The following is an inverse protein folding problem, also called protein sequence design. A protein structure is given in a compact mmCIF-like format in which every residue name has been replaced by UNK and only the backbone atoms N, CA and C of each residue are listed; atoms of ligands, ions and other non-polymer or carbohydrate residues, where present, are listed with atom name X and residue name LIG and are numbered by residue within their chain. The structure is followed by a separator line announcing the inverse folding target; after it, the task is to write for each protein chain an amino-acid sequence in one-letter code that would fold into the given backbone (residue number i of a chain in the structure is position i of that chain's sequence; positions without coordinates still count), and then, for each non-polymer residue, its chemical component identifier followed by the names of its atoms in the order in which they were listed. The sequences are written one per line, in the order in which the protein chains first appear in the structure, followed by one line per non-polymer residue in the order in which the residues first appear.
data_IF_253919028875
#
_entry.id   IF_253919028875
#
_cell.length_a   1.000
_cell.length_b   1.000
_cell.length_c   1.000
_cell.angle_alpha   90.00
_cell.angle_beta   90.00
_cell.angle_gamma   90.00
#
_symmetry.space_group_name_H-M   'P 1'
#
loop_
_entity.id
_entity.type
_entity.pdbx_description
1 polymer ?
#
# COMPACT_ATOMS: atom_id res chain seq x y z
N UNK A 1 16.97 -50.02 -12.10
CA UNK A 1 17.82 -48.88 -11.76
C UNK A 1 18.33 -48.26 -10.90
N UNK A 2 19.67 -47.31 -11.16
CA UNK A 2 20.64 -47.12 -9.85
C UNK A 2 19.51 -45.67 -9.32
N UNK A 3 19.12 -45.63 -8.24
CA UNK A 3 18.73 -44.22 -7.52
C UNK A 3 19.47 -43.36 -7.74
N UNK A 4 19.18 -41.86 -7.72
CA UNK A 4 19.79 -41.08 -7.32
C UNK A 4 19.72 -40.85 -5.58
N UNK A 5 20.77 -41.04 -4.84
CA UNK A 5 21.10 -40.80 -3.71
C UNK A 5 20.84 -39.01 -2.90
N UNK A 6 20.32 -38.24 -2.07
CA UNK A 6 20.49 -36.98 -1.75
C UNK A 6 21.57 -37.01 -0.72
N UNK A 7 22.29 -35.86 0.49
CA UNK A 7 23.07 -36.14 0.66
C UNK A 7 22.53 -35.95 2.58
N UNK A 8 22.84 -36.75 2.82
CA UNK A 8 22.48 -37.04 4.68
C UNK A 8 22.25 -35.86 5.38
N UNK A 9 21.03 -36.24 6.37
CA UNK A 9 20.58 -34.70 7.16
C UNK A 9 21.74 -34.89 8.34
N UNK A 10 22.64 -35.84 8.58
CA UNK A 10 23.89 -35.32 9.44
C UNK A 10 25.21 -35.46 8.80
N UNK A 11 25.49 -35.49 7.45
CA UNK A 11 26.62 -35.01 7.02
C UNK A 11 27.19 -33.67 6.93
N UNK A 12 28.32 -33.58 7.67
CA UNK A 12 28.99 -32.27 7.33
C UNK A 12 29.47 -31.44 5.84
N UNK A 13 29.54 -30.79 5.88
CA UNK A 13 30.04 -29.48 4.58
C UNK A 13 30.03 -28.48 4.99
N UNK A 14 31.40 -28.40 4.21
CA UNK A 14 32.36 -26.90 4.55
C UNK A 14 31.82 -25.42 3.50
N UNK A 15 31.52 -24.84 3.33
CA UNK A 15 30.79 -23.84 2.18
C UNK A 15 31.40 -22.76 2.29
N UNK A 16 31.49 -21.45 1.73
CA UNK A 16 31.36 -19.97 2.14
C UNK A 16 29.40 -19.92 1.02
N UNK A 17 29.09 -18.45 1.72
CA UNK A 17 28.12 -17.94 1.39
C UNK A 17 28.02 -17.54 -0.34
N UNK A 18 29.28 -17.19 -0.70
CA UNK A 18 29.88 -17.15 -2.15
C UNK A 18 29.36 -18.18 -3.04
N UNK A 19 29.73 -19.81 -2.68
CA UNK A 19 30.18 -20.85 -3.38
C UNK A 19 28.84 -21.16 -3.40
N UNK A 20 27.46 -21.05 -2.49
CA UNK A 20 26.16 -21.22 -2.50
C UNK A 20 25.23 -20.33 -4.04
N UNK A 21 25.71 -19.17 -4.21
CA UNK A 21 25.35 -18.70 -5.29
C UNK A 21 26.04 -18.71 -6.14
N UNK A 22 24.94 -19.06 -7.42
CA UNK A 22 25.87 -19.09 -9.03
C UNK A 22 26.07 -17.77 -9.44
N UNK A 23 27.01 -17.66 -10.51
CA UNK A 23 27.16 -16.52 -10.68
C UNK A 23 26.75 -15.70 -11.58
N UNK A 24 25.96 -15.74 -12.18
CA UNK A 24 24.68 -15.78 -12.99
C UNK A 24 23.38 -15.02 -12.53
N UNK A 25 22.96 -16.04 -11.39
CA UNK A 25 21.91 -15.18 -9.91
C UNK A 25 21.88 -13.60 -10.10
N UNK A 26 20.46 -13.21 -10.19
CA UNK A 26 20.04 -12.03 -10.44
C UNK A 26 20.07 -11.41 -9.29
N UNK A 27 20.19 -11.89 -8.19
CA UNK A 27 20.75 -11.73 -6.82
C UNK A 27 22.01 -10.70 -6.57
N UNK A 28 22.68 -10.93 -7.49
CA UNK A 28 24.04 -9.93 -7.32
C UNK A 28 23.64 -9.21 -8.11
N UNK A 29 23.33 -8.95 -8.84
CA UNK A 29 22.70 -7.44 -9.51
C UNK A 29 21.70 -6.83 -8.36
N UNK A 30 21.27 -7.04 -7.50
CA UNK A 30 20.63 -6.31 -6.72
C UNK A 30 21.61 -5.88 -5.49
N UNK A 31 22.58 -6.64 -5.28
CA UNK A 31 24.20 -6.51 -4.63
C UNK A 31 24.87 -5.48 -4.96
N UNK A 32 25.64 -5.76 -6.64
CA UNK A 32 26.06 -4.77 -6.90
C UNK A 32 25.47 -3.03 -7.27
N UNK A 33 24.22 -2.99 -7.51
CA UNK A 33 23.35 -2.22 -7.89
C UNK A 33 23.23 -1.02 -6.25
N UNK A 34 22.71 -1.84 -5.59
CA UNK A 34 22.68 -0.88 -3.89
C UNK A 34 23.94 -0.15 -3.82
N UNK A 35 25.15 -1.21 -3.71
CA UNK A 35 26.73 -0.81 -3.54
C UNK A 35 26.84 0.12 -4.35
N UNK A 36 26.26 0.50 -5.36
CA UNK A 36 26.57 1.66 -6.43
C UNK A 36 25.73 3.08 -5.68
N UNK A 37 25.00 2.85 -5.40
CA UNK A 37 23.85 4.16 -4.73
C UNK A 37 24.48 4.86 -3.93
N UNK A 38 24.30 6.24 -3.80
CA UNK A 38 24.32 7.04 -2.74
C UNK A 38 23.25 7.30 -1.98
N UNK A 39 23.05 6.83 -0.66
CA UNK A 39 21.80 6.89 0.14
C UNK A 39 21.52 7.87 0.24
N UNK A 40 22.31 8.64 0.87
CA UNK A 40 21.99 10.10 1.45
C UNK A 40 20.93 11.00 0.79
N UNK A 41 21.88 10.56 -0.99
CA UNK A 41 21.57 11.41 -2.14
C UNK A 41 20.09 11.56 -2.64
N UNK A 42 19.70 10.08 -2.42
CA UNK A 42 18.25 9.25 -2.80
C UNK A 42 17.46 10.14 -1.23
N UNK A 43 17.81 10.25 -0.13
CA UNK A 43 16.85 10.68 0.77
C UNK A 43 16.75 10.00 1.50
N UNK A 44 17.58 8.82 2.02
CA UNK A 44 17.53 7.86 2.84
C UNK A 44 17.76 8.01 4.05
N UNK A 45 17.10 7.63 5.10
CA UNK A 45 17.01 8.25 6.61
C UNK A 45 16.97 7.01 7.28
N UNK A 46 18.53 7.43 8.00
CA UNK A 46 18.62 6.75 8.71
C UNK A 46 18.13 6.11 9.96
N UNK A 47 17.29 4.96 9.99
CA UNK A 47 16.45 4.19 11.26
C UNK A 47 17.60 4.53 12.79
N UNK A 48 18.57 5.09 12.47
CA UNK A 48 19.87 5.55 13.95
C UNK A 48 20.16 7.21 14.20
N UNK A 49 19.45 7.96 13.02
CA UNK A 49 19.53 9.14 13.12
C UNK A 49 18.35 9.96 13.92
N UNK A 50 17.38 9.13 14.23
CA UNK A 50 16.44 9.87 14.58
C UNK A 50 16.32 9.57 16.16
N UNK A 51 16.63 10.44 17.08
CA UNK A 51 16.39 10.78 18.38
C UNK A 51 16.26 9.93 19.42
N UNK A 52 17.03 8.63 19.15
CA UNK A 52 16.65 7.48 20.35
C UNK A 52 17.96 7.12 20.71
N UNK A 53 18.14 7.21 22.07
CA UNK A 53 19.20 7.16 23.15
C UNK A 53 20.11 6.44 22.67
N UNK A 54 20.53 6.72 22.53
CA UNK A 54 22.59 5.97 22.38
C UNK A 54 22.66 4.64 23.18
N UNK A 55 21.94 4.47 24.00
CA UNK A 55 21.04 3.16 24.45
C UNK A 55 20.65 1.58 24.00
N UNK A 56 21.58 1.29 23.34
CA UNK A 56 20.49 -0.13 22.32
C UNK A 56 21.21 -0.95 21.84
N UNK A 57 20.87 -2.17 20.99
CA UNK A 57 21.38 -2.86 19.98
C UNK A 57 21.33 -2.38 18.73
N UNK A 58 22.71 -2.25 18.50
CA UNK A 58 23.59 -1.70 16.94
C UNK A 58 22.28 -1.73 15.90
N UNK A 59 22.26 -0.89 15.13
CA UNK A 59 21.40 -1.03 13.99
C UNK A 59 21.83 -2.04 12.64
N UNK A 60 20.87 -2.46 11.71
CA UNK A 60 21.27 -2.79 10.76
C UNK A 60 22.23 -1.20 9.67
N UNK A 61 22.68 -1.47 8.64
CA UNK A 61 23.02 -0.89 7.68
C UNK A 61 21.38 -0.09 6.62
N UNK A 62 21.14 0.66 6.23
CA UNK A 62 20.11 0.71 5.82
C UNK A 62 20.24 0.57 3.43
N UNK A 63 21.45 0.15 3.59
CA UNK A 63 21.46 -0.49 2.58
C UNK A 63 21.34 -2.13 2.60
N UNK A 64 20.80 -2.28 3.32
CA UNK A 64 20.69 -3.66 3.67
C UNK A 64 19.23 -3.77 3.75
N UNK A 65 18.55 -2.97 4.08
CA UNK A 65 17.03 -3.08 3.95
C UNK A 65 16.53 -2.43 2.70
N UNK A 66 17.15 -1.53 1.95
CA UNK A 66 17.32 -1.68 0.60
C UNK A 66 17.18 -2.67 -0.74
N UNK A 67 18.62 -3.40 -0.05
CA UNK A 67 18.43 -4.91 -0.86
C UNK A 67 17.39 -5.79 -0.86
N UNK A 68 17.42 -5.76 0.61
CA UNK A 68 15.69 -6.78 0.86
C UNK A 68 14.09 -6.53 0.34
N UNK A 69 14.39 -5.20 0.19
CA UNK A 69 13.13 -4.58 -0.39
C UNK A 69 13.19 -4.80 -2.34
N UNK A 70 13.88 -4.53 -2.57
CA UNK A 70 14.01 -4.67 -4.27
C UNK A 70 13.98 -6.33 -4.38
N UNK A 71 14.60 -7.22 -3.19
CA UNK A 71 14.50 -8.68 -3.55
C UNK A 71 13.44 -9.21 -3.10
N UNK A 72 12.38 -8.71 -2.62
CA UNK A 72 11.27 -8.66 -2.24
C UNK A 72 10.13 -7.81 -3.57
N UNK A 73 10.14 -6.97 -3.81
CA UNK A 73 9.59 -6.53 -5.24
C UNK A 73 10.19 -7.67 -6.44
N UNK A 74 11.37 -8.15 -7.32
CA UNK A 74 11.65 -8.84 -7.35
C UNK A 74 10.42 -10.15 -7.70
N UNK A 75 10.75 -11.04 -6.29
CA UNK A 75 9.86 -12.65 -6.20
C UNK A 75 8.49 -11.96 -5.35
N UNK A 76 8.03 -11.16 -5.77
CA UNK A 76 6.44 -10.63 -5.14
C UNK A 76 6.30 -10.94 -3.88
N UNK A 77 7.18 -10.85 -2.73
CA UNK A 77 6.91 -10.87 -1.71
C UNK A 77 6.52 -9.48 -1.13
N UNK A 78 5.62 -9.14 -0.34
CA UNK A 78 4.99 -7.79 0.31
C UNK A 78 5.32 -7.51 1.59
N UNK A 79 5.06 -8.96 2.04
CA UNK A 79 4.53 -8.95 3.91
C UNK A 79 6.24 -8.97 4.82
N UNK A 80 6.57 -7.91 5.25
CA UNK A 80 7.56 -8.00 6.36
C UNK A 80 7.64 -9.08 7.36
N UNK A 81 7.20 -9.65 7.56
CA UNK A 81 7.52 -11.15 8.45
C UNK A 81 7.32 -12.28 7.41
N UNK A 82 6.98 -12.09 5.90
CA UNK A 82 6.92 -13.22 5.63
C UNK A 82 9.11 -12.99 4.79
N UNK A 83 9.44 -11.75 4.50
CA UNK A 83 10.63 -10.98 4.50
C UNK A 83 11.82 -11.79 5.58
N UNK A 84 10.66 -11.35 6.64
CA UNK A 84 11.82 -12.24 8.11
C UNK A 84 11.88 -13.76 7.95
N UNK A 85 10.87 -14.52 7.97
CA UNK A 85 11.19 -15.48 7.79
C UNK A 85 11.83 -16.11 6.74
N UNK A 86 11.84 -15.22 4.76
CA UNK A 86 12.66 -15.66 4.31
C UNK A 86 14.18 -15.41 4.54
N UNK A 87 14.47 -14.19 4.90
CA UNK A 87 15.97 -14.14 5.29
C UNK A 87 16.56 -15.14 5.98
N UNK A 88 15.93 -15.95 7.19
CA UNK A 88 16.15 -16.87 7.80
C UNK A 88 16.31 -18.30 6.70
N UNK A 89 15.74 -18.48 5.73
CA UNK A 89 15.46 -19.77 4.86
C UNK A 89 16.43 -20.12 3.61
N UNK A 90 16.14 -19.03 2.79
CA UNK A 90 16.31 -18.57 1.72
C UNK A 90 18.02 -18.52 1.63
N UNK A 91 18.41 -19.16 0.38
CA UNK A 91 20.06 -18.68 0.70
C UNK A 91 20.33 -17.74 -0.19
N UNK A 92 19.27 -16.86 -1.28
CA UNK A 92 19.95 -15.89 -1.92
C UNK A 92 19.83 -14.94 -0.90
N UNK A 93 18.65 -14.90 0.13
CA UNK A 93 18.77 -13.61 1.12
C UNK A 93 20.06 -13.76 1.99
N UNK A 94 19.94 -14.99 2.83
CA UNK A 94 21.28 -15.29 3.49
C UNK A 94 22.59 -14.75 2.72
N UNK A 95 22.56 -15.19 1.35
CA UNK A 95 24.07 -14.69 0.88
C UNK A 95 23.70 -12.58 0.59
N UNK A 96 22.90 -12.22 -0.19
CA UNK A 96 22.21 -10.97 0.20
C UNK A 96 22.47 -10.26 1.79
N UNK A 97 22.27 -10.58 2.54
CA UNK A 97 22.29 -9.99 3.71
C UNK A 97 23.19 -10.52 4.25
N UNK A 98 24.30 -11.15 4.07
CA UNK A 98 25.20 -11.77 5.22
C UNK A 98 24.97 -12.62 5.73
N UNK A 99 23.99 -13.40 5.99
CA UNK A 99 23.54 -14.10 7.26
C UNK A 99 22.80 -13.12 8.49
N UNK A 100 22.37 -11.87 8.19
CA UNK A 100 22.13 -11.19 8.94
C UNK A 100 20.13 -11.53 8.77
N UNK A 101 19.79 -11.17 9.78
CA UNK A 101 18.17 -11.22 9.82
C UNK A 101 17.47 -10.08 10.81
N UNK A 102 16.86 -9.14 9.92
CA UNK A 102 16.44 -7.87 10.74
C UNK A 102 14.95 -8.60 10.66
N UNK A 103 14.33 -8.13 12.05
CA UNK A 103 13.05 -8.33 12.38
C UNK A 103 12.06 -7.33 11.67
N UNK A 104 10.60 -8.10 11.47
CA UNK A 104 9.75 -7.72 10.60
C UNK A 104 9.29 -6.13 10.77
N UNK A 105 10.10 -5.57 12.24
CA UNK A 105 9.88 -4.31 12.73
C UNK A 105 10.16 -2.99 11.89
N UNK A 106 11.69 -3.64 12.24
CA UNK A 106 12.59 -3.24 11.54
C UNK A 106 12.59 -2.38 9.51
N UNK A 107 11.71 -3.72 9.43
CA UNK A 107 11.87 -4.02 8.08
C UNK A 107 10.84 -3.01 7.20
N UNK A 108 9.59 -2.73 8.12
CA UNK A 108 8.38 -1.79 8.37
C UNK A 108 8.41 -0.46 8.36
N UNK A 109 9.34 -0.58 9.34
CA UNK A 109 9.61 0.65 10.00
C UNK A 109 10.18 1.22 8.55
N UNK A 110 11.87 1.05 8.40
CA UNK A 110 12.03 1.51 6.94
C UNK A 110 11.52 2.09 5.62
N UNK A 111 10.75 0.98 5.51
CA UNK A 111 9.87 1.52 4.49
C UNK A 111 8.79 2.85 4.94
N UNK A 112 8.36 2.57 6.38
CA UNK A 112 7.58 3.72 6.22
C UNK A 112 8.42 5.38 5.93
N UNK A 113 9.57 4.72 6.90
CA UNK A 113 9.88 6.45 7.42
C UNK A 113 11.03 6.96 6.22
N UNK A 114 11.29 5.82 4.94
CA UNK A 114 12.29 6.10 3.67
C UNK A 114 10.97 6.13 2.00
N UNK A 115 9.71 6.28 2.59
CA UNK A 115 8.92 5.98 1.47
C UNK A 115 8.97 7.18 0.25
N UNK A 116 9.26 8.12 0.52
CA UNK A 116 10.23 9.08 -0.54
C UNK A 116 11.28 8.72 -0.81
N UNK A 117 12.27 8.33 -0.64
CA UNK A 117 13.68 7.36 -0.97
C UNK A 117 13.25 6.46 -1.68
N UNK A 118 12.28 5.53 -1.42
CA UNK A 118 12.03 4.55 -2.19
C UNK A 118 11.79 4.75 -3.89
N UNK A 119 10.83 5.92 -3.89
CA UNK A 119 9.93 6.53 -4.80
C UNK A 119 11.44 7.29 -5.53
N UNK A 120 12.22 8.13 -4.98
CA UNK A 120 13.33 8.31 -5.63
C UNK A 120 14.34 7.56 -6.35
N UNK A 121 14.41 5.78 -5.50
CA UNK A 121 15.12 4.72 -6.12
C UNK A 121 14.12 4.39 -7.24
N UNK A 122 13.07 4.63 -7.25
CA UNK A 122 12.32 3.61 -8.83
C UNK A 122 12.99 4.55 -9.84
N UNK A 123 12.79 6.25 -9.55
CA UNK A 123 13.47 7.08 -10.58
C UNK A 123 14.65 6.98 -11.37
N UNK A 124 15.39 6.66 -10.16
CA UNK A 124 16.96 6.41 -10.42
C UNK A 124 17.12 5.12 -11.27
N UNK A 125 16.26 3.88 -11.13
CA UNK A 125 16.19 3.08 -11.86
C UNK A 125 15.34 3.04 -13.07
N UNK A 126 14.42 4.14 -13.47
CA UNK A 126 14.07 4.01 -15.02
C UNK A 126 15.30 4.76 -15.31
N UNK A 127 15.63 6.17 -15.02
CA UNK A 127 16.66 6.68 -15.85
C UNK A 127 17.87 5.90 -15.91
N UNK A 128 18.27 4.83 -15.24
CA UNK A 128 19.29 4.13 -15.76
C UNK A 128 19.07 3.27 -16.69
N UNK A 129 17.83 2.45 -16.37
CA UNK A 129 17.28 1.44 -17.45
C UNK A 129 17.14 2.53 -18.64
N UNK A 130 17.11 3.73 -18.97
CA UNK A 130 17.06 4.08 -20.12
C UNK A 130 18.23 4.42 -20.71
N UNK A 131 19.44 4.88 -19.83
CA UNK A 131 20.96 5.23 -20.51
C UNK A 131 21.38 3.73 -21.10
N UNK A 132 20.77 2.42 -20.47
CA UNK A 132 21.24 1.55 -20.89
C UNK A 132 20.33 1.04 -22.29
N UNK A 133 19.93 2.05 -22.86
CA UNK A 133 18.97 1.79 -23.78
C UNK A 133 17.71 0.57 -23.79
N UNK A 134 17.46 0.31 -22.73
CA UNK A 134 16.11 -0.93 -22.18
C UNK A 134 14.56 0.12 -22.15
N UNK A 135 14.96 1.54 -22.57
CA UNK A 135 13.62 2.52 -22.63
C UNK A 135 13.53 3.10 -23.63
N UNK A 136 12.85 3.15 -24.65
CA UNK A 136 12.35 4.05 -25.83
C UNK A 136 12.00 5.24 -25.97
N UNK A 137 11.56 5.83 -24.39
CA UNK A 137 11.06 7.12 -24.38
C UNK A 137 10.58 8.17 -25.20
N UNK A 138 9.85 7.64 -26.72
CA UNK A 138 9.26 8.42 -27.22
C UNK A 138 7.66 7.80 -27.48
N UNK A 139 7.05 6.92 -27.16
CA UNK A 139 5.76 6.66 -26.81
C UNK A 139 5.31 6.21 -25.56
N UNK A 140 4.81 6.66 -24.56
CA UNK A 140 4.09 5.47 -23.35
C UNK A 140 2.65 5.43 -23.52
N UNK A 141 2.00 4.32 -22.95
CA UNK A 141 0.95 4.00 -22.77
C UNK A 141 0.48 4.00 -21.01
N UNK A 142 -0.47 5.12 -20.76
CA UNK A 142 -0.71 4.61 -19.69
C UNK A 142 -2.61 4.28 -19.51
N UNK A 143 -2.35 3.61 -18.67
CA UNK A 143 -3.54 2.63 -18.18
C UNK A 143 -3.97 2.80 -16.60
N UNK A 144 -5.37 2.87 -16.15
CA UNK A 144 -5.69 2.47 -14.93
C UNK A 144 -5.99 1.56 -14.31
N UNK A 145 -5.51 0.52 -13.34
CA UNK A 145 -6.34 -0.62 -12.52
C UNK A 145 -6.77 -0.57 -11.34
N UNK A 146 -8.06 -0.52 -11.01
CA UNK A 146 -8.79 -0.20 -9.82
C UNK A 146 -8.21 -1.47 -8.86
N UNK A 147 -7.60 -1.00 -7.79
CA UNK A 147 -7.35 -2.45 -6.99
C UNK A 147 -8.51 -2.29 -5.33
N UNK A 148 -8.52 -3.21 -4.45
CA UNK A 148 -9.07 -2.99 -3.60
C UNK A 148 -8.19 -2.79 -2.27
N UNK A 149 -8.59 -1.75 -1.64
CA UNK A 149 -8.32 -1.57 -0.31
C UNK A 149 -8.58 -1.91 1.04
N UNK A 150 -7.66 -1.76 1.88
CA UNK A 150 -8.37 -2.81 2.83
C UNK A 150 -9.47 -2.18 3.79
N UNK A 151 -10.56 -1.61 3.15
CA UNK A 151 -11.83 -1.75 3.76
C UNK A 151 -12.78 -2.45 3.02
N UNK A 152 -13.89 -2.34 3.77
CA UNK A 152 -15.38 -2.81 3.36
C UNK A 152 -16.09 -1.87 2.95
N UNK A 153 -16.93 -2.05 1.85
CA UNK A 153 -18.19 -0.98 1.38
C UNK A 153 -19.23 -1.24 2.66
N UNK A 154 -19.09 -1.77 3.74
CA UNK A 154 -19.79 -1.21 5.26
C UNK A 154 -19.56 -0.37 5.73
N UNK A 155 -17.98 -0.34 5.84
CA UNK A 155 -17.29 0.60 6.83
C UNK A 155 -16.71 1.84 5.84
N UNK A 156 -17.32 2.01 4.95
CA UNK A 156 -17.04 3.40 4.09
C UNK A 156 -18.34 4.03 4.23
N UNK A 157 -18.58 5.46 4.69
CA UNK A 157 -19.53 6.55 5.00
C UNK A 157 -19.41 7.45 4.25
N UNK A 158 -20.81 8.28 3.25
CA UNK A 158 -20.69 9.31 2.89
C UNK A 158 -22.04 10.11 3.32
N UNK A 159 -21.80 11.13 3.51
CA UNK A 159 -23.13 12.31 4.33
C UNK A 159 -24.39 11.56 4.22
N UNK A 160 -24.91 11.32 3.25
CA UNK A 160 -26.57 10.55 3.09
C UNK A 160 -26.10 9.08 3.90
N UNK A 161 -25.48 7.93 3.26
CA UNK A 161 -24.92 7.09 4.70
C UNK A 161 -25.34 7.07 6.19
N UNK A 162 -25.00 7.94 6.62
CA UNK A 162 -24.80 8.57 7.77
C UNK A 162 -25.56 9.56 8.44
N UNK A 163 -26.78 9.94 7.97
CA UNK A 163 -27.75 10.55 7.86
C UNK A 163 -28.63 9.57 8.08
N UNK A 164 -28.91 8.43 7.57
CA UNK A 164 -29.83 7.48 6.98
C UNK A 164 -29.63 6.28 8.10
N UNK A 165 -28.41 6.41 9.50
CA UNK A 165 -28.06 5.56 10.05
C UNK A 165 -28.57 6.13 11.32
N UNK A 166 -28.61 7.83 11.72
CA UNK A 166 -28.87 8.80 12.61
C UNK A 166 -30.39 8.88 12.96
N UNK A 167 -31.40 8.92 11.41
CA UNK A 167 -32.66 8.64 11.44
C UNK A 167 -33.30 7.30 11.63
N UNK A 168 -32.39 6.21 11.23
CA UNK A 168 -32.59 5.03 11.94
C UNK A 168 -32.35 5.07 13.43
N UNK A 169 -31.67 5.03 13.69
CA UNK A 169 -31.96 5.27 15.65
C UNK A 169 -32.57 6.09 16.20
N UNK A 170 -32.68 7.43 15.66
CA UNK A 170 -33.12 8.11 16.11
C UNK A 170 -35.13 7.48 16.27
N UNK A 171 -35.24 6.92 14.88
CA UNK A 171 -36.76 6.04 15.06
C UNK A 171 -37.20 4.69 16.07
N UNK A 172 -35.95 4.08 15.98
CA UNK A 172 -35.74 2.79 16.34
C UNK A 172 -35.78 3.19 18.04
N UNK A 173 -34.73 4.31 18.71
CA UNK A 173 -34.93 5.28 19.74
C UNK A 173 -36.20 5.38 20.32
N UNK A 174 -37.00 6.28 19.31
CA UNK A 174 -38.70 6.32 19.75
C UNK A 174 -39.24 5.45 19.70
N UNK A 175 -39.54 4.25 19.11
CA UNK A 175 -40.22 2.83 19.14
C UNK A 175 -39.93 2.37 20.34
N UNK A 176 -38.61 2.31 20.76
CA UNK A 176 -38.27 1.23 22.14
C UNK A 176 -38.84 2.26 22.80
N UNK A 177 -39.09 3.78 23.33
CA UNK A 177 -39.50 4.43 24.39
C UNK A 177 -41.45 4.52 24.48
N UNK A 178 -41.88 4.13 23.12
CA UNK A 178 -43.23 4.30 23.17
C UNK A 178 -43.67 2.76 23.68
N UNK A 179 -43.13 1.59 23.49
CA UNK A 179 -43.38 0.02 23.57
C UNK A 179 -42.90 0.16 24.95
N UNK A 180 -41.76 0.98 25.53
CA UNK A 180 -41.71 0.91 26.94
C UNK A 180 -43.05 1.49 27.71
N UNK A 181 -43.16 2.91 27.15
CA UNK A 181 -44.41 3.24 27.91
C UNK A 181 -45.71 2.48 27.74
N UNK A 182 -46.20 2.18 26.88
CA UNK A 182 -47.21 1.11 26.52
C UNK A 182 -47.44 0.04 27.85
N UNK A 183 -46.12 -0.57 27.91
CA UNK A 183 -45.90 -1.57 28.68
C UNK A 183 -46.68 -1.63 30.58
N UNK A 184 -45.80 0.24 30.36
CA UNK A 184 -45.84 0.27 31.84
C UNK A 184 -47.25 0.82 32.55
N UNK A 185 -47.48 1.21 31.24
CA UNK A 185 -49.38 1.42 30.89
C UNK A 185 -50.21 0.01 31.54
N UNK A 186 -49.85 -1.17 31.05
CA UNK A 186 -50.57 -2.14 31.34
C UNK A 186 -50.71 -3.52 32.15
N UNK A 187 -49.91 -3.07 32.93
CA UNK A 187 -49.51 -3.62 34.36
C UNK A 187 -48.80 -5.25 33.80
N UNK A 188 -48.89 -5.50 32.73
CA UNK A 188 -48.74 -7.05 32.19
C UNK A 188 -47.18 -7.08 32.20
N UNK A 189 -46.98 -8.42 32.24
CA UNK A 189 -45.74 -9.15 32.08
C UNK A 189 -44.68 -7.94 31.84
N UNK A 190 -43.22 -7.82 32.81
CA UNK A 190 -41.98 -6.96 32.55
C UNK A 190 -41.34 -7.67 31.31
N UNK A 191 -41.74 -6.87 30.23
CA UNK A 191 -40.24 -6.48 29.28
C UNK A 191 -39.32 -6.20 30.73
N UNK A 192 -37.88 -7.20 30.35
CA UNK A 192 -36.56 -7.07 31.29
C UNK A 192 -36.31 -5.63 30.95
N UNK A 193 -36.73 -4.84 32.28
CA UNK A 193 -36.05 -3.36 32.19
C UNK A 193 -34.78 -3.67 31.94
N UNK A 194 -33.64 -4.22 32.04
CA UNK A 194 -32.26 -4.49 31.67
C UNK A 194 -32.54 -4.27 30.02
N UNK A 195 -33.40 -5.51 29.69
CA UNK A 195 -32.90 -5.70 28.11
C UNK A 195 -33.26 -4.32 27.30
N UNK A 196 -34.18 -3.35 27.63
CA UNK A 196 -34.58 -1.90 27.06
C UNK A 196 -33.59 -1.24 27.29
N UNK A 197 -33.04 -1.29 28.26
CA UNK A 197 -32.18 -0.26 28.69
C UNK A 197 -30.56 -0.69 27.97
N UNK A 198 -30.18 -1.74 28.30
CA UNK A 198 -29.22 -2.19 26.65
C UNK A 198 -29.65 -1.95 25.47
N UNK A 199 -30.36 -2.26 24.92
CA UNK A 199 -31.00 -1.83 23.62
C UNK A 199 -30.32 -0.25 23.37
N UNK A 200 -31.17 0.32 24.28
CA UNK A 200 -31.07 2.09 24.13
C UNK A 200 -29.67 2.01 24.34
N UNK A 201 -29.16 2.08 25.38
CA UNK A 201 -27.31 2.24 25.25
C UNK A 201 -26.76 1.78 24.31
N UNK A 202 -27.04 0.91 23.79
CA UNK A 202 -26.19 0.53 22.36
C UNK A 202 -26.70 1.37 21.12
N UNK A 203 -27.87 1.89 21.06
CA UNK A 203 -27.94 2.67 20.19
C UNK A 203 -27.87 3.84 20.58
N UNK A 204 -27.19 4.46 21.80
CA UNK A 204 -26.67 5.48 22.16
C UNK A 204 -25.11 5.60 21.64
N UNK A 205 -24.30 4.26 22.15
CA UNK A 205 -23.28 4.46 21.25
C UNK A 205 -22.85 4.42 20.01
N UNK A 206 -24.05 4.00 19.26
CA UNK A 206 -24.05 3.98 17.76
C UNK A 206 -24.17 5.55 17.12
N UNK A 207 -24.84 6.41 18.14
CA UNK A 207 -24.97 7.50 17.74
C UNK A 207 -23.54 8.18 17.79
N UNK A 208 -23.52 8.39 18.96
CA UNK A 208 -22.02 8.69 18.97
C UNK A 208 -21.02 8.51 17.91
N UNK A 209 -20.73 7.28 17.57
CA UNK A 209 -20.19 6.75 16.55
C UNK A 209 -20.49 7.77 14.83
N UNK A 210 -21.43 7.54 15.00
CA UNK A 210 -21.84 7.84 13.55
C UNK A 210 -21.97 9.85 13.76
N UNK A 211 -21.92 10.39 14.87
CA UNK A 211 -22.08 11.76 15.05
C UNK A 211 -20.15 12.03 14.41
N UNK A 212 -19.55 11.22 15.49
CA UNK A 212 -18.09 11.49 15.31
C UNK A 212 -18.02 11.16 14.08
N UNK A 213 -17.98 10.49 13.01
CA UNK A 213 -17.73 10.41 11.30
C UNK A 213 -18.42 11.35 10.56
N UNK A 214 -19.23 12.08 11.05
CA UNK A 214 -19.89 13.47 10.55
C UNK A 214 -18.97 14.51 10.88
N UNK A 215 -18.21 14.60 11.65
CA UNK A 215 -17.22 15.90 12.28
C UNK A 215 -16.13 15.44 11.24
N UNK A 216 -15.46 14.68 11.26
CA UNK A 216 -14.42 13.94 10.87
C UNK A 216 -14.61 13.93 9.20
N UNK A 217 -15.82 14.01 8.68
CA UNK A 217 -16.12 14.10 6.95
C UNK A 217 -15.74 15.73 7.01
N UNK A 218 -16.45 16.80 8.13
CA UNK A 218 -16.81 18.15 8.07
C UNK A 218 -15.13 18.91 7.92
N UNK A 219 -14.33 18.06 9.34
CA UNK A 219 -13.04 18.54 8.55
C UNK A 219 -12.27 18.22 8.13
N UNK A 220 -12.06 17.07 7.60
CA UNK A 220 -11.65 16.44 6.21
C UNK A 220 -11.25 16.79 4.81
N UNK A 221 -12.96 17.71 4.47
CA UNK A 221 -13.01 18.01 3.73
C UNK A 221 -13.55 16.83 2.24
N UNK A 222 -13.31 16.00 2.59
CA UNK A 222 -13.39 14.85 2.02
C UNK A 222 -15.16 14.08 1.70
N UNK A 223 -15.04 13.73 0.69
CA UNK A 223 -16.79 13.66 0.13
C UNK A 223 -17.23 12.04 1.07
N UNK A 224 -16.26 11.58 1.65
CA UNK A 224 -16.37 10.00 2.16
C UNK A 224 -15.23 9.64 3.67
N UNK A 225 -15.89 8.97 4.35
CA UNK A 225 -14.42 8.32 5.52
C UNK A 225 -14.71 6.85 5.16
N UNK A 226 -13.35 6.40 5.01
CA UNK A 226 -13.08 4.68 5.41
C UNK A 226 -12.43 4.92 6.64
N UNK A 227 -12.86 3.50 7.45
CA UNK A 227 -13.06 3.58 9.00
C UNK A 227 -11.73 2.17 9.46
N UNK A 228 -11.18 1.85 8.39
CA UNK A 228 -10.18 0.37 7.92
C UNK A 228 -8.89 1.15 7.67
N UNK A 229 -9.32 1.70 6.38
CA UNK A 229 -7.85 2.43 5.65
C UNK A 229 -8.23 3.54 5.31
N UNK A 230 -8.13 4.68 5.68
CA UNK A 230 -8.39 6.19 5.95
C UNK A 230 -8.23 6.55 4.10
N UNK A 231 -7.19 6.38 4.10
CA UNK A 231 -6.97 6.92 2.26
C UNK A 231 -7.65 5.88 1.33
N UNK A 232 -8.45 4.82 1.20
CA UNK A 232 -9.29 4.17 0.62
C UNK A 232 -10.77 4.96 0.34
N UNK A 233 -11.21 4.96 -0.87
CA UNK A 233 -12.06 5.48 -1.27
C UNK A 233 -13.18 4.53 -1.99
N UNK A 234 -14.61 4.55 -2.25
CA UNK A 234 -15.58 3.79 -2.92
C UNK A 234 -15.86 4.64 -4.41
N UNK A 235 -14.94 3.42 -5.63
CA UNK A 235 -14.42 3.80 -6.57
C UNK A 235 -15.91 3.26 -7.73
N UNK A 236 -15.74 3.68 -8.57
CA UNK A 236 -16.93 3.01 -9.59
C UNK A 236 -15.52 2.50 -10.39
N UNK A 237 -15.71 0.60 -10.44
CA UNK A 237 -15.24 -0.20 -11.67
C UNK A 237 -15.46 -0.48 -12.89
N UNK A 238 -16.60 -0.71 -12.84
CA UNK A 238 -17.18 -1.35 -14.21
C UNK A 238 -18.70 -1.27 -14.14
N UNK A 239 -19.73 -0.24 -14.99
CA UNK A 239 -20.84 0.32 -14.88
C UNK A 239 -21.15 0.59 -13.27
N UNK A 240 -22.32 -0.15 -12.97
CA UNK A 240 -22.91 0.22 -11.20
C UNK A 240 -21.83 -0.52 -10.26
N UNK A 241 -20.96 -1.16 -10.67
CA UNK A 241 -20.24 -2.04 -9.48
C UNK A 241 -19.28 -1.06 -9.08
N UNK A 242 -19.68 -0.68 -7.68
CA UNK A 242 -18.29 -0.21 -6.69
C UNK A 242 -17.34 -0.44 -5.85
N UNK A 243 -16.44 -0.44 -5.67
CA UNK A 243 -15.71 -1.26 -5.05
C UNK A 243 -14.84 -0.27 -3.99
N UNK A 244 -14.14 0.09 -2.76
CA UNK A 244 -13.58 0.61 -1.85
C UNK A 244 -11.90 0.69 -1.89
N UNK A 245 -11.09 1.09 -2.38
CA UNK A 245 -9.80 0.94 -3.07
C UNK A 245 -9.13 2.09 -3.56
N UNK A 246 -8.28 1.75 -4.22
CA UNK A 246 -7.25 2.54 -5.09
C UNK A 246 -7.22 2.54 -6.66
N UNK A 247 -7.18 3.98 -7.39
CA UNK A 247 -6.39 3.75 -8.54
C UNK A 247 -5.43 3.59 -9.00
N UNK A 248 -4.61 2.39 -9.33
CA UNK A 248 -2.76 2.63 -9.93
C UNK A 248 -3.02 2.62 -11.01
N UNK A 249 -2.32 3.88 -11.64
CA UNK A 249 -2.26 4.51 -12.90
C UNK A 249 -0.73 3.65 -12.83
N UNK A 250 -0.41 3.30 -14.51
CA UNK A 250 1.02 2.81 -14.48
C UNK A 250 0.92 3.66 -16.28
N UNK A 251 2.18 4.45 -16.13
CA UNK A 251 3.02 4.35 -17.55
C UNK A 251 3.94 3.77 -17.94
N UNK A 252 4.01 3.15 -19.50
CA UNK A 252 4.66 1.40 -19.79
C UNK A 252 5.56 2.19 -21.41
N UNK A 253 6.38 2.19 -21.17
CA UNK A 253 7.30 2.59 -22.27
C UNK A 253 7.08 1.12 -23.59
N UNK A 254 6.60 1.75 -25.12
CA UNK A 254 6.40 1.22 -25.85
C UNK A 254 7.01 0.42 -26.50
N UNK A 255 8.87 0.49 -25.84
CA UNK A 255 9.49 -0.39 -26.76
C UNK A 255 9.83 -1.51 -26.24
N UNK A 256 10.19 -1.68 -24.83
CA UNK A 256 10.47 -2.45 -23.95
C UNK A 256 9.63 -3.02 -23.06
N UNK A 257 8.37 -2.59 -23.39
CA UNK A 257 7.09 -3.12 -22.13
C UNK A 257 7.97 -2.57 -20.65
N UNK A 258 8.28 -1.73 -20.39
CA UNK A 258 8.61 -1.31 -18.89
C UNK A 258 7.88 -0.56 -18.09
N UNK A 259 7.86 -0.10 -16.69
CA UNK A 259 7.18 0.82 -16.69
C UNK A 259 8.04 1.69 -16.02
N UNK A 260 7.30 3.36 -16.71
CA UNK A 260 8.54 4.45 -15.75
C UNK A 260 7.77 5.16 -15.21
N UNK A 261 6.59 5.51 -15.31
CA UNK A 261 5.76 5.91 -14.01
C UNK A 261 4.82 5.03 -13.24
N UNK A 262 4.76 5.39 -11.93
CA UNK A 262 3.33 4.83 -11.42
C UNK A 262 2.47 5.79 -10.15
N UNK A 263 1.42 6.15 -10.27
CA UNK A 263 0.23 6.79 -9.46
C UNK A 263 -0.06 6.03 -8.74
N UNK A 264 -0.50 5.94 -7.38
CA UNK A 264 -1.47 5.36 -6.63
C UNK A 264 -2.41 6.86 -6.11
N UNK A 265 -3.93 7.44 -6.86
CA UNK A 265 -4.87 7.93 -6.20
C UNK A 265 -6.23 7.36 -5.94
N UNK A 266 -6.73 7.69 -4.96
CA UNK A 266 -7.98 7.62 -4.63
C UNK A 266 -9.49 7.92 -5.19
N UNK A 267 -9.09 8.55 -6.39
CA UNK A 267 -9.98 9.23 -7.20
C UNK A 267 -10.12 8.86 -8.23
N UNK A 268 -11.60 8.80 -8.82
CA UNK A 268 -11.74 8.81 -10.65
C UNK A 268 -10.31 9.52 -11.60
N UNK A 269 -10.32 8.30 -12.38
CA UNK A 269 -9.12 8.43 -13.77
C UNK A 269 -9.15 10.16 -14.68
N UNK A 270 -10.64 10.48 -14.41
CA UNK A 270 -10.59 11.64 -15.31
C UNK A 270 -9.70 13.01 -15.57
N UNK A 271 -9.02 13.24 -13.94
CA UNK A 271 -7.77 13.87 -14.36
C UNK A 271 -6.39 13.41 -14.17
N UNK A 272 -6.33 12.55 -14.17
CA UNK A 272 -5.14 11.52 -13.68
C UNK A 272 -3.54 11.67 -15.12
N UNK A 273 -4.48 11.96 -16.25
CA UNK A 273 -3.62 12.16 -16.82
C UNK A 273 -2.09 12.37 -16.69
N UNK A 274 -2.74 13.94 -16.98
CA UNK A 274 -1.45 15.02 -17.32
C UNK A 274 0.02 14.79 -15.93
N UNK A 275 -0.59 14.07 -14.91
CA UNK A 275 0.58 13.90 -13.35
C UNK A 275 1.32 12.72 -13.87
N UNK A 276 0.97 11.78 -14.29
CA UNK A 276 1.38 10.45 -14.43
C UNK A 276 2.24 10.78 -15.85
N UNK A 277 1.81 11.68 -16.76
CA UNK A 277 2.69 10.96 -18.28
C UNK A 277 3.79 12.67 -17.36
N UNK A 278 3.22 13.56 -16.88
CA UNK A 278 4.37 14.37 -16.73
C UNK A 278 5.77 13.97 -15.96
N UNK A 279 5.19 12.69 -14.90
CA UNK A 279 6.48 12.61 -14.02
C UNK A 279 6.81 11.13 -15.06
N UNK A 280 6.07 10.53 -16.16
CA UNK A 280 7.11 9.34 -16.62
C UNK A 280 7.99 10.38 -17.70
N UNK A 281 7.37 11.70 -18.45
CA UNK A 281 8.41 12.61 -19.40
C UNK A 281 9.68 12.83 -18.28
N UNK A 282 9.29 13.08 -16.92
CA UNK A 282 10.54 13.22 -15.94
C UNK A 282 11.61 12.12 -15.80
N UNK A 283 10.98 11.60 -15.40
CA UNK A 283 11.67 9.37 -14.86
C UNK A 283 12.60 9.80 -16.15
N UNK A 284 12.13 9.67 -17.26
CA UNK A 284 12.65 9.14 -18.80
C UNK A 284 13.53 10.59 -19.44
N UNK A 285 13.54 11.51 -18.85
CA UNK A 285 13.79 13.02 -18.75
C UNK A 285 13.80 13.18 -20.66
N UNK A 286 12.91 12.83 -20.77
CA UNK A 286 12.33 13.04 -22.07
C UNK A 286 12.18 14.29 -22.94
N UNK A 287 12.42 15.01 -23.98
CA UNK A 287 12.20 17.03 -24.22
C UNK A 287 10.52 16.41 -24.77
N UNK A 288 10.31 16.09 -25.52
CA UNK A 288 8.99 15.38 -25.95
C UNK A 288 8.59 14.10 -25.58
N UNK A 289 7.33 14.13 -25.42
CA UNK A 289 6.71 12.65 -25.23
C UNK A 289 5.30 12.43 -25.83
N UNK A 290 5.19 11.29 -26.69
CA UNK A 290 3.60 10.81 -27.11
C UNK A 290 3.16 10.34 -25.80
N UNK A 291 1.83 10.30 -25.79
CA UNK A 291 1.12 9.56 -24.41
C UNK A 291 -0.13 9.33 -25.30
N UNK A 292 -0.16 7.17 -25.11
CA UNK A 292 -1.43 6.67 -25.41
C UNK A 292 -2.42 6.45 -24.39
N UNK A 293 -3.38 6.70 -24.10
CA UNK A 293 -4.79 6.61 -23.16
C UNK A 293 -5.84 5.89 -23.14
N UNK A 294 -6.57 4.84 -22.99
CA UNK A 294 -7.83 4.57 -22.87
C UNK A 294 -8.77 5.66 -23.07
N UNK A 295 -9.51 5.37 -24.34
CA UNK A 295 -10.66 6.57 -24.76
C UNK A 295 -11.83 6.54 -23.76
N UNK A 296 -11.94 5.66 -22.59
CA UNK A 296 -12.98 5.81 -21.83
C UNK A 296 -12.37 6.35 -20.23
N UNK A 297 -11.20 6.52 -19.99
CA UNK A 297 -11.24 7.18 -18.59
C UNK A 297 -10.56 8.02 -18.53
N UNK A 298 -10.22 8.69 -19.71
CA UNK A 298 -9.00 10.20 -19.16
C UNK A 298 -9.44 11.36 -20.34
N UNK A 299 -9.75 12.72 -19.17
CA UNK A 299 -10.29 13.95 -19.40
C UNK A 299 -8.58 14.59 -19.34
N UNK A 300 -8.65 15.20 -20.80
CA UNK A 300 -7.03 16.33 -20.52
C UNK A 300 -7.68 17.84 -19.89
N UNK A 301 -7.73 18.20 -18.84
CA UNK A 301 -7.95 19.27 -18.68
C UNK A 301 -7.48 20.65 -19.34
N UNK A 302 -8.91 21.44 -19.70
CA UNK A 302 -7.76 22.44 -20.74
C UNK A 302 -6.58 23.32 -20.28
N UNK A 303 -5.95 23.67 -21.21
CA UNK A 303 -4.43 24.11 -21.12
C UNK A 303 -4.89 25.33 -20.39
N UNK A 304 -4.26 25.97 -19.20
CA UNK A 304 -4.26 27.26 -19.03
C UNK A 304 -3.55 28.01 -19.52
N UNK A 305 -3.18 28.60 -20.76
CA UNK A 305 -2.87 29.59 -21.44
C UNK A 305 -1.76 30.80 -20.44
#
# INVERSE_FOLDING_TARGET
MPIINGLDRHQLTFSSLEAAIATDNDVRFIDAFVEKLDLQQLGVRSLTSSDKKKEGRSSFSDSLFLKLYLYAYLNGIRSSRKLEREAIRNIELQWLLQGLHPNYHSIADFRKINATALQNLFKLFVSFLKDVGLVGGKVIAVDGTKIRGNNSKKNNYNPKKIQRHLDYIAQKSKALLEEFEQTDASEDEAISLGDVQEKLARLQQHKIKYQALQDQLAQSQEPQVSTTDPDARALLVRGVVVEVGYNVQAAVDQEHKLVVATHTINRNDKNALYAISKEAKDNIEAKQLTVLAAKNGYSIPPSAD
#
